data_IF_598409351957
#
_entry.id   IF_598409351957
#
_cell.length_a   1.000
_cell.length_b   1.000
_cell.length_c   1.000
_cell.angle_alpha   90.00
_cell.angle_beta   90.00
_cell.angle_gamma   90.00
#
_symmetry.space_group_name_H-M   'P 1'
#
loop_
_entity.id
_entity.type
_entity.pdbx_description
1 polymer ?
#
# COMPACT_ATOMS: atom_id res chain seq x y z
N UNK A 1 -5.00 -4.31 14.95
CA UNK A 1 -3.37 -3.89 14.63
C UNK A 1 -3.28 -3.02 15.56
N UNK A 2 -2.18 -3.13 15.99
CA UNK A 2 -1.66 -2.34 17.07
C UNK A 2 -1.38 -0.58 16.71
N UNK A 3 -1.04 -0.07 17.05
CA UNK A 3 -0.50 1.32 16.56
C UNK A 3 0.83 1.09 16.02
N UNK A 4 1.47 1.85 15.25
CA UNK A 4 3.64 1.21 14.84
C UNK A 4 3.92 2.03 16.21
N UNK A 5 4.74 1.20 16.64
CA UNK A 5 5.43 1.53 17.52
C UNK A 5 6.22 3.42 17.35
N UNK A 6 5.94 4.00 18.32
CA UNK A 6 6.05 5.74 18.42
C UNK A 6 7.81 6.03 18.54
N UNK A 7 8.03 4.86 18.26
CA UNK A 7 9.60 4.53 18.75
C UNK A 7 11.09 5.14 17.49
N UNK A 8 10.35 5.07 16.25
CA UNK A 8 11.06 5.45 15.28
C UNK A 8 10.80 6.82 14.75
N UNK A 9 10.52 8.04 15.33
CA UNK A 9 10.60 9.36 14.52
C UNK A 9 11.82 9.78 14.70
N UNK A 10 12.99 9.00 14.84
CA UNK A 10 13.92 8.89 14.40
C UNK A 10 15.00 8.91 12.93
N UNK A 11 13.92 8.24 12.65
CA UNK A 11 14.33 7.74 10.69
C UNK A 11 12.93 8.85 9.82
N UNK A 12 12.41 9.35 10.24
CA UNK A 12 11.49 10.60 9.70
C UNK A 12 12.60 11.92 9.07
N UNK A 13 13.46 11.66 9.40
CA UNK A 13 14.88 12.52 9.38
C UNK A 13 15.01 13.03 7.54
N UNK A 14 14.96 11.57 6.93
CA UNK A 14 15.67 12.00 5.14
C UNK A 14 14.43 11.72 4.48
N UNK A 15 13.41 12.78 4.62
CA UNK A 15 12.00 12.93 4.12
C UNK A 15 11.82 14.49 4.09
N UNK A 16 12.69 15.06 3.19
CA UNK A 16 12.47 16.69 3.10
C UNK A 16 11.40 16.03 2.49
N UNK A 17 10.12 17.52 2.32
CA UNK A 17 9.05 17.63 1.29
C UNK A 17 9.55 17.94 0.52
N UNK A 18 9.35 17.63 -1.37
CA UNK A 18 9.23 18.57 -2.21
C UNK A 18 9.21 20.23 -1.78
N UNK A 19 10.49 21.00 -1.47
CA UNK A 19 10.05 22.57 -0.83
C UNK A 19 8.57 22.83 -2.03
N UNK A 20 8.23 22.66 -2.99
CA UNK A 20 7.35 22.94 -4.12
C UNK A 20 5.70 22.45 -3.79
N UNK A 21 5.46 22.29 -2.25
CA UNK A 21 3.74 21.75 -1.82
C UNK A 21 3.34 20.63 -3.08
N UNK A 22 4.28 20.29 -3.84
CA UNK A 22 3.47 19.46 -5.04
C UNK A 22 2.77 18.36 -4.21
N UNK A 23 1.52 17.99 -5.23
CA UNK A 23 0.26 16.40 -4.30
C UNK A 23 2.05 15.14 -5.04
N UNK A 24 1.79 14.43 -3.33
CA UNK A 24 2.33 12.99 -3.60
C UNK A 24 1.66 12.19 -4.42
N UNK A 25 2.33 11.34 -4.91
CA UNK A 25 1.59 10.19 -5.26
C UNK A 25 2.20 9.06 -5.04
N UNK A 26 2.23 8.13 -4.25
CA UNK A 26 2.61 6.97 -3.71
C UNK A 26 2.92 5.78 -4.46
N UNK A 27 3.83 4.96 -4.76
CA UNK A 27 3.69 3.87 -5.22
C UNK A 27 4.31 2.83 -4.49
N UNK A 28 3.68 1.70 -4.18
CA UNK A 28 4.00 0.83 -2.91
C UNK A 28 3.46 -0.65 -3.75
N UNK A 29 4.88 -1.09 -4.43
CA UNK A 29 5.42 -2.25 -4.93
C UNK A 29 5.23 -3.36 -3.86
N UNK A 30 5.34 -3.11 -2.87
CA UNK A 30 6.10 -4.25 -2.26
C UNK A 30 7.52 -4.29 -1.52
N UNK A 31 7.83 -5.16 -0.98
CA UNK A 31 9.36 -5.20 -0.17
C UNK A 31 10.06 -6.79 -1.17
N UNK A 32 9.46 -7.34 -1.90
CA UNK A 32 10.00 -8.39 -2.31
C UNK A 32 10.18 -8.23 -3.89
N UNK A 33 11.92 -8.56 -4.29
CA UNK A 33 12.27 -8.73 -5.55
C UNK A 33 10.94 -9.19 -6.63
N UNK A 34 9.91 -10.12 -6.48
CA UNK A 34 9.41 -10.35 -7.45
C UNK A 34 8.62 -9.51 -7.70
N UNK A 35 7.84 -9.21 -6.55
CA UNK A 35 7.00 -7.56 -6.17
C UNK A 35 7.10 -6.88 -6.58
N UNK A 36 8.80 -6.27 -7.23
CA UNK A 36 9.38 -5.13 -7.73
C UNK A 36 9.01 -5.34 -9.10
N UNK A 37 9.63 -6.69 -9.57
CA UNK A 37 10.00 -6.86 -11.03
C UNK A 37 8.45 -7.22 -11.74
N UNK A 38 7.80 -7.79 -11.24
CA UNK A 38 6.34 -7.97 -12.26
C UNK A 38 5.21 -6.58 -11.15
N UNK A 39 4.94 -6.04 -10.44
CA UNK A 39 4.27 -5.11 -10.14
C UNK A 39 4.28 -3.69 -10.44
N UNK A 40 5.20 -2.99 -9.93
CA UNK A 40 6.25 -1.74 -10.72
C UNK A 40 6.13 -1.47 -11.55
N UNK A 41 6.11 -1.49 -12.73
CA UNK A 41 6.03 -1.83 -14.48
C UNK A 41 4.69 -0.83 -14.60
N UNK A 42 3.39 -2.09 -13.86
CA UNK A 42 2.27 -1.41 -13.95
C UNK A 42 1.88 -0.42 -13.22
N UNK A 43 2.38 0.08 -11.95
CA UNK A 43 2.39 1.04 -10.89
C UNK A 43 3.05 2.14 -11.38
N UNK A 44 4.37 2.33 -12.38
CA UNK A 44 4.68 3.29 -13.49
C UNK A 44 3.61 3.63 -14.30
N UNK A 45 3.87 2.64 -14.86
CA UNK A 45 2.96 2.91 -16.03
C UNK A 45 1.85 3.84 -15.89
N UNK A 46 0.81 3.46 -14.71
CA UNK A 46 -0.10 4.38 -14.15
C UNK A 46 0.21 5.87 -14.13
N UNK A 47 1.69 5.53 -12.95
CA UNK A 47 2.01 7.41 -13.05
C UNK A 47 1.96 7.85 -13.95
N UNK A 48 2.99 7.36 -15.11
CA UNK A 48 3.12 8.26 -15.96
C UNK A 48 1.95 9.07 -16.62
N UNK A 49 0.85 7.91 -16.82
CA UNK A 49 -0.44 8.53 -17.69
C UNK A 49 -1.15 9.67 -16.37
N UNK A 50 -1.32 9.15 -15.02
CA UNK A 50 -1.52 10.61 -14.25
C UNK A 50 -0.59 11.81 -13.73
N UNK A 51 0.76 11.39 -14.33
CA UNK A 51 1.63 12.81 -14.00
C UNK A 51 1.45 13.33 -15.84
N UNK A 52 0.86 12.61 -16.91
CA UNK A 52 0.47 13.27 -17.93
C UNK A 52 -0.53 14.31 -18.35
N UNK A 53 -1.62 13.98 -16.80
CA UNK A 53 -2.83 14.72 -16.74
C UNK A 53 -2.66 15.96 -15.79
N UNK A 54 -1.86 15.45 -14.64
CA UNK A 54 -1.40 16.28 -13.73
C UNK A 54 0.00 16.73 -13.68
N UNK A 55 0.80 17.34 -13.98
CA UNK A 55 2.36 17.69 -14.14
C UNK A 55 2.47 17.68 -12.95
N UNK A 56 1.91 18.57 -11.88
CA UNK A 56 2.23 19.03 -10.73
C UNK A 56 3.03 17.39 -9.72
N UNK A 57 2.35 16.50 -10.42
CA UNK A 57 2.06 14.87 -9.43
C UNK A 57 3.95 14.94 -9.22
N UNK A 58 4.07 14.70 -7.65
CA UNK A 58 5.76 14.18 -8.01
C UNK A 58 5.44 12.51 -7.29
N UNK A 59 6.39 11.71 -7.91
CA UNK A 59 5.68 10.59 -7.95
C UNK A 59 7.00 9.90 -6.91
N UNK A 60 6.57 9.07 -6.11
CA UNK A 60 7.50 8.59 -5.03
C UNK A 60 7.50 7.16 -4.81
N UNK A 61 8.18 6.28 -5.25
CA UNK A 61 8.44 4.81 -4.99
C UNK A 61 8.94 4.40 -3.64
N UNK A 62 8.57 3.46 -3.39
CA UNK A 62 8.97 2.77 -1.92
C UNK A 62 9.72 1.34 -2.04
N UNK A 63 10.95 1.43 -1.23
CA UNK A 63 12.21 0.94 -2.11
C UNK A 63 13.18 0.57 -0.17
N UNK A 64 12.74 0.13 0.43
CA UNK A 64 12.69 -0.34 1.65
C UNK A 64 14.38 -1.09 2.40
N UNK A 65 14.47 -1.77 0.55
CA UNK A 65 15.85 -2.57 0.70
C UNK A 65 16.94 -2.08 -0.07
N UNK A 66 17.75 -1.82 0.26
CA UNK A 66 18.46 -0.44 -0.37
C UNK A 66 19.59 -1.96 -1.68
N UNK A 67 19.62 -3.04 -1.61
CA UNK A 67 19.87 -3.95 -2.69
C UNK A 67 18.98 -4.33 -3.53
N UNK A 68 17.49 -3.57 -3.23
CA UNK A 68 16.62 -3.87 -4.33
C UNK A 68 16.61 -2.04 -5.39
N UNK A 69 17.22 -1.10 -4.48
CA UNK A 69 17.14 0.12 -5.31
C UNK A 69 17.54 0.05 -7.24
N UNK A 70 18.51 -0.75 -7.35
CA UNK A 70 19.12 -1.14 -8.89
C UNK A 70 17.72 -1.34 -9.23
N UNK A 71 17.09 -2.13 -9.34
CA UNK A 71 15.81 -3.05 -10.13
C UNK A 71 14.85 -1.67 -9.98
N UNK A 72 14.42 -0.96 -8.92
CA UNK A 72 13.54 0.07 -9.22
C UNK A 72 13.97 1.33 -9.36
N UNK A 73 15.39 1.25 -9.72
CA UNK A 73 16.00 2.42 -10.70
C UNK A 73 16.21 2.49 -11.88
N UNK A 74 16.09 0.83 -12.73
CA UNK A 74 15.90 0.59 -13.82
C UNK A 74 14.46 0.66 -14.34
N UNK A 75 13.98 0.43 -13.65
CA UNK A 75 11.92 0.09 -13.90
C UNK A 75 11.44 1.94 -14.42
N UNK A 76 11.96 2.64 -13.17
CA UNK A 76 11.66 4.17 -13.18
C UNK A 76 12.44 4.75 -14.44
N UNK A 77 13.93 4.62 -14.92
CA UNK A 77 14.72 4.99 -15.45
C UNK A 77 14.92 6.45 -15.53
N UNK A 78 14.72 7.51 -16.17
CA UNK A 78 15.39 8.77 -16.13
C UNK A 78 14.01 9.39 -16.10
N UNK A 79 12.98 9.45 -15.62
CA UNK A 79 11.31 9.89 -15.70
C UNK A 79 11.64 11.28 -15.13
N UNK A 80 11.26 12.31 -15.09
CA UNK A 80 11.95 13.74 -14.53
C UNK A 80 10.00 13.26 -13.36
N UNK A 81 10.42 14.26 -11.98
CA UNK A 81 9.86 13.66 -11.00
C UNK A 81 8.86 12.35 -10.31
N UNK A 82 10.08 11.27 -10.80
CA UNK A 82 10.42 10.00 -9.97
C UNK A 82 11.38 10.39 -8.92
N UNK A 83 10.99 10.03 -8.04
CA UNK A 83 12.13 9.99 -7.01
C UNK A 83 11.60 8.87 -5.84
N UNK A 84 12.66 7.78 -5.67
CA UNK A 84 13.04 6.32 -4.94
C UNK A 84 13.10 7.05 -3.49
N UNK A 85 11.96 6.55 -2.61
CA UNK A 85 11.98 6.69 -1.11
C UNK A 85 12.77 5.59 -0.23
N UNK A 86 13.94 5.32 -0.15
CA UNK A 86 14.65 4.61 0.88
C UNK A 86 14.44 3.91 2.31
N UNK A 87 13.64 4.75 3.25
CA UNK A 87 13.24 4.99 3.89
C UNK A 87 11.46 3.99 4.51
N UNK A 88 11.55 3.47 5.32
CA UNK A 88 10.46 3.08 5.78
C UNK A 88 8.90 3.66 5.17
N UNK A 89 8.37 2.67 4.39
CA UNK A 89 6.77 2.96 3.49
C UNK A 89 5.77 3.85 4.47
N UNK A 90 5.69 4.22 5.72
CA UNK A 90 5.21 4.90 6.68
C UNK A 90 5.68 6.17 6.19
N UNK A 91 6.76 6.93 6.57
CA UNK A 91 7.10 8.20 6.09
C UNK A 91 6.08 8.56 5.09
N UNK A 92 6.01 7.64 3.54
CA UNK A 92 5.44 8.33 2.33
C UNK A 92 3.89 8.32 2.22
N UNK A 93 3.47 7.43 3.04
CA UNK A 93 2.13 6.58 3.08
C UNK A 93 1.07 8.26 3.70
N UNK A 94 1.60 8.51 4.95
CA UNK A 94 1.82 10.23 6.01
C UNK A 94 1.84 11.52 4.86
N UNK A 95 2.03 10.92 3.71
CA UNK A 95 2.13 12.43 3.54
C UNK A 95 1.88 12.23 1.39
N UNK A 96 0.73 11.04 1.10
CA UNK A 96 0.70 10.60 0.01
C UNK A 96 -0.58 11.50 -0.32
N UNK A 97 -0.93 12.41 -1.37
CA UNK A 97 -2.07 12.57 -1.64
C UNK A 97 -3.10 11.36 -2.19
N UNK A 98 -2.40 10.73 -2.96
CA UNK A 98 -2.90 9.15 -3.44
C UNK A 98 -1.53 8.17 -3.43
N UNK A 99 -2.50 6.76 -3.04
CA UNK A 99 -1.47 5.85 -2.96
C UNK A 99 -1.98 4.41 -4.47
N UNK A 100 -0.62 4.18 -4.88
CA UNK A 100 -1.26 3.09 -5.52
C UNK A 100 -0.50 1.75 -4.85
N UNK A 101 -1.22 0.54 -4.70
CA UNK A 101 -0.50 0.00 -3.33
C UNK A 101 -0.74 -1.71 -4.36
N UNK A 102 0.59 -2.44 -4.34
CA UNK A 102 0.42 -3.77 -4.25
C UNK A 102 -0.56 -4.32 -3.24
N UNK A 103 -0.86 -5.42 -3.35
CA UNK A 103 -1.52 -6.27 -2.15
C UNK A 103 -1.12 -6.25 -0.78
N UNK A 104 -1.51 -6.18 0.30
CA UNK A 104 -0.67 -6.44 1.30
C UNK A 104 -0.93 -5.63 2.36
N UNK A 105 0.03 -6.18 3.76
CA UNK A 105 -0.16 -5.46 5.27
C UNK A 105 0.06 -3.70 4.48
N UNK A 106 0.90 -3.27 3.59
CA UNK A 106 0.97 -1.97 3.32
C UNK A 106 -0.39 -1.45 2.50
N UNK A 107 -1.82 -2.07 2.44
CA UNK A 107 -2.56 -1.59 2.40
C UNK A 107 -3.84 -1.58 3.80
N UNK A 108 -3.23 -1.94 4.40
CA UNK A 108 -3.79 -1.26 6.32
C UNK A 108 -3.01 -0.40 6.53
N UNK A 109 -2.19 -0.02 6.72
CA UNK A 109 -1.10 0.70 7.18
C UNK A 109 -1.55 2.18 5.92
N UNK A 110 -1.80 2.19 4.77
CA UNK A 110 -2.34 2.79 4.44
C UNK A 110 -3.59 3.60 4.48
N UNK A 111 -4.42 2.56 4.63
CA UNK A 111 -5.96 3.18 5.39
C UNK A 111 -5.37 3.91 6.89
N UNK A 112 -4.77 2.89 7.67
CA UNK A 112 -4.32 3.86 9.02
C UNK A 112 -4.19 4.95 8.72
N UNK A 113 -3.41 5.48 7.76
CA UNK A 113 -3.27 7.32 7.42
C UNK A 113 -4.32 7.80 6.73
N UNK A 114 -5.33 7.54 6.71
CA UNK A 114 -6.42 7.47 5.63
C UNK A 114 -5.83 8.40 4.55
N UNK A 115 -5.39 7.21 3.82
CA UNK A 115 -5.06 7.89 2.23
C UNK A 115 -5.93 7.46 1.28
N UNK A 116 -6.12 8.31 0.58
CA UNK A 116 -6.77 7.52 -0.52
C UNK A 116 -5.79 6.55 -1.13
N UNK A 117 -6.41 5.44 -1.87
CA UNK A 117 -5.67 4.55 -2.45
C UNK A 117 -6.67 3.66 -3.74
N UNK A 118 -5.87 2.79 -4.50
CA UNK A 118 -6.16 2.22 -4.81
C UNK A 118 -5.38 0.63 -4.97
N UNK A 119 -5.93 -0.48 -4.99
CA UNK A 119 -5.12 -1.77 -5.24
C UNK A 119 -5.10 -2.49 -6.35
N UNK A 120 -4.08 -2.43 -6.72
CA UNK A 120 -3.44 -3.02 -8.11
C UNK A 120 -2.44 -4.36 -7.68
N UNK A 121 -2.93 -5.68 -8.05
CA UNK A 121 -1.95 -6.98 -8.11
C UNK A 121 -1.79 -7.39 -9.31
N UNK A 122 -0.68 -7.38 -9.84
CA UNK A 122 -0.42 -7.95 -10.65
C UNK A 122 0.06 -9.52 -10.99
N UNK A 123 -1.37 -10.03 -12.27
CA UNK A 123 -1.25 -11.41 -12.39
C UNK A 123 -1.45 -12.04 -13.36
N UNK A 124 -0.71 -12.69 -13.73
CA UNK A 124 -0.97 -13.53 -15.21
C UNK A 124 -2.43 -13.99 -15.04
N UNK A 125 -3.00 -14.51 -16.33
CA UNK A 125 -4.32 -15.05 -17.18
C UNK A 125 -4.41 -15.97 -16.45
N UNK A 126 -3.47 -17.17 -15.80
CA UNK A 126 -3.86 -18.60 -15.07
C UNK A 126 -4.12 -18.48 -13.92
N UNK A 127 -3.45 -17.17 -13.65
CA UNK A 127 -4.04 -16.43 -11.49
C UNK A 127 -5.24 -16.13 -11.76
N UNK A 128 -4.92 -15.34 -12.74
CA UNK A 128 -6.72 -14.51 -12.81
C UNK A 128 -7.62 -15.74 -12.80
N UNK A 129 -7.50 -16.49 -14.07
CA UNK A 129 -8.94 -17.66 -14.10
C UNK A 129 -8.46 -18.43 -12.72
N UNK A 130 -7.78 -18.64 -12.06
CA UNK A 130 -7.76 -19.61 -10.98
C UNK A 130 -8.39 -19.10 -9.93
N UNK A 131 -8.35 -17.43 -9.52
CA UNK A 131 -8.80 -16.59 -8.37
C UNK A 131 -10.27 -16.58 -8.88
N UNK A 132 -11.26 -16.30 -10.24
CA UNK A 132 -12.13 -16.35 -10.03
C UNK A 132 -13.03 -17.85 -10.13
N UNK A 133 -12.24 -19.13 -10.89
CA UNK A 133 -12.84 -20.30 -10.31
C UNK A 133 -12.88 -20.67 -9.08
N UNK A 134 -11.86 -20.55 -8.08
CA UNK A 134 -11.73 -21.08 -6.75
C UNK A 134 -12.92 -20.14 -5.69
N UNK A 135 -13.29 -19.16 -6.27
CA UNK A 135 -13.93 -18.18 -5.60
C UNK A 135 -13.41 -17.86 -3.97
N UNK A 136 -12.58 -18.14 -3.88
CA UNK A 136 -11.99 -18.23 -2.48
C UNK A 136 -11.99 -16.89 -1.50
N UNK A 137 -12.12 -15.81 -1.95
CA UNK A 137 -12.83 -14.69 -1.52
C UNK A 137 -13.26 -13.58 -2.27
N UNK A 138 -14.37 -12.86 -1.91
CA UNK A 138 -15.08 -11.66 -2.85
C UNK A 138 -14.03 -10.44 -2.65
N UNK A 139 -13.18 -10.34 -2.18
CA UNK A 139 -11.94 -9.20 -2.21
C UNK A 139 -10.28 -9.74 -1.63
N UNK A 140 -9.46 -9.16 -2.22
CA UNK A 140 -8.04 -9.21 -2.15
C UNK A 140 -6.99 -8.65 -1.53
N UNK A 141 -7.71 -7.59 -0.86
CA UNK A 141 -7.05 -6.81 -0.49
C UNK A 141 -7.05 -6.78 1.44
N UNK A 142 -6.61 -6.67 2.12
CA UNK A 142 -6.94 -6.84 3.45
C UNK A 142 -7.79 -5.51 3.92
N UNK A 143 -7.63 -4.50 3.06
CA UNK A 143 -8.60 -3.39 3.58
C UNK A 143 -10.14 -3.83 3.18
N UNK A 144 -10.80 -4.21 2.19
CA UNK A 144 -11.62 -4.93 1.74
C UNK A 144 -12.21 -6.14 2.52
N UNK A 145 -11.31 -6.77 2.52
CA UNK A 145 -11.56 -7.86 3.77
C UNK A 145 -12.21 -7.58 5.29
N UNK A 146 -11.09 -7.19 5.72
CA UNK A 146 -11.37 -5.97 7.30
C UNK A 146 -13.28 -5.37 6.93
N UNK A 147 -13.61 -5.05 5.89
CA UNK A 147 -14.21 -3.80 5.55
C UNK A 147 -15.49 -4.95 5.56
N UNK A 148 -15.45 -6.15 4.52
CA UNK A 148 -16.78 -7.15 4.38
C UNK A 148 -16.99 -6.27 3.01
N UNK A 149 -16.66 -5.18 2.51
CA UNK A 149 -17.25 -4.33 1.21
C UNK A 149 -15.87 -3.74 0.54
N UNK A 150 -16.40 -3.28 -0.98
CA UNK A 150 -15.52 -2.64 -1.19
C UNK A 150 -15.21 -0.83 -1.14
N UNK A 151 -14.26 -0.75 -0.42
CA UNK A 151 -14.09 0.68 0.11
C UNK A 151 -12.97 1.10 -0.80
N UNK A 152 -12.02 0.28 -1.20
CA UNK A 152 -11.02 0.92 -2.20
C UNK A 152 -11.17 0.14 -3.41
N UNK A 153 -10.92 0.47 -4.56
CA UNK A 153 -10.76 0.23 -5.76
C UNK A 153 -9.92 -0.67 -5.95
N UNK A 154 -10.18 -1.94 -5.80
CA UNK A 154 -8.85 -3.46 -6.35
C UNK A 154 -9.44 -3.87 -7.39
N UNK A 155 -7.92 -4.26 -8.70
CA UNK A 155 -8.16 -5.00 -9.23
C UNK A 155 -6.89 -6.05 -9.57
N UNK A 156 -6.86 -7.28 -9.77
CA UNK A 156 -6.01 -8.15 -10.92
C UNK A 156 -5.62 -7.40 -12.26
N UNK A 157 -4.56 -6.69 -12.11
CA UNK A 157 -4.13 -6.56 -13.67
C UNK A 157 -3.09 -7.53 -14.48
N UNK A 158 -2.39 -6.91 -15.49
CA UNK A 158 -1.49 -8.09 -16.60
C UNK A 158 -0.43 -7.32 -15.87
N UNK A 159 1.01 -8.05 -15.65
CA UNK A 159 1.84 -7.15 -15.37
C UNK A 159 1.95 -6.19 -16.66
N UNK A 160 2.30 -4.36 -16.37
CA UNK A 160 3.05 -4.06 -17.26
C UNK A 160 1.20 -3.21 -17.95
N UNK A 161 0.19 -3.17 -17.33
CA UNK A 161 -1.06 -2.64 -17.66
C UNK A 161 -1.00 -1.47 -16.67
N UNK A 162 -0.43 -0.55 -17.09
CA UNK A 162 -0.36 0.95 -16.20
C UNK A 162 -1.79 1.51 -16.41
N UNK A 163 -2.27 1.34 -17.64
CA UNK A 163 -3.56 1.60 -18.75
C UNK A 163 -4.88 1.14 -17.25
N UNK A 164 -4.78 -0.17 -17.16
CA UNK A 164 -5.79 -0.18 -16.24
C UNK A 164 -5.55 0.07 -14.81
N UNK A 165 -4.57 0.24 -13.83
CA UNK A 165 -4.16 1.03 -12.84
C UNK A 165 -4.59 2.74 -12.64
N UNK A 166 -4.62 3.28 -14.14
CA UNK A 166 -4.52 4.70 -13.82
C UNK A 166 -5.99 4.80 -13.80
N UNK A 167 -6.36 4.06 -14.84
CA UNK A 167 -8.10 4.24 -14.38
C UNK A 167 -9.12 3.99 -13.48
N UNK A 168 -8.44 2.82 -12.67
CA UNK A 168 -8.85 3.30 -11.20
C UNK A 168 -8.73 4.13 -10.33
N UNK A 169 -7.24 4.73 -10.61
CA UNK A 169 -6.33 6.08 -9.77
C UNK A 169 -7.34 7.53 -9.84
N UNK A 170 -7.43 7.60 -10.82
CA UNK A 170 -7.81 8.73 -11.49
C UNK A 170 -9.08 9.22 -11.27
N UNK A 171 -10.50 8.81 -10.70
CA UNK A 171 -11.27 9.23 -10.30
C UNK A 171 -10.62 9.70 -8.53
N UNK A 172 -9.69 9.37 -7.97
CA UNK A 172 -9.59 9.81 -6.77
C UNK A 172 -8.40 11.26 -6.97
N UNK A 173 -8.24 11.63 -7.98
CA UNK A 173 -7.43 12.77 -8.36
C UNK A 173 -8.56 14.08 -7.68
N UNK A 174 -9.84 13.77 -7.89
CA UNK A 174 -10.85 14.49 -7.30
C UNK A 174 -10.97 14.60 -5.66
N UNK A 175 -11.27 15.63 -4.97
CA UNK A 175 -10.88 15.69 -3.89
C UNK A 175 -12.41 15.48 -3.19
N UNK A 176 -13.46 15.13 -4.01
CA UNK A 176 -14.46 14.99 -3.47
C UNK A 176 -14.78 13.26 -3.19
N UNK A 177 -14.58 12.97 -4.46
CA UNK A 177 -14.02 11.63 -4.49
C UNK A 177 -12.93 10.91 -3.48
N UNK A 178 -12.13 11.66 -3.17
CA UNK A 178 -10.68 11.01 -2.43
C UNK A 178 -11.20 11.01 -0.69
N UNK A 179 -12.08 12.13 -0.54
CA UNK A 179 -12.54 12.42 0.46
C UNK A 179 -13.46 11.80 0.66
N UNK A 180 -14.53 10.85 0.30
CA UNK A 180 -15.68 9.95 0.32
C UNK A 180 -14.57 8.83 0.64
N UNK A 181 -13.68 8.26 0.03
CA UNK A 181 -13.18 7.20 0.27
C UNK A 181 -12.02 7.36 1.90
N UNK A 182 -11.77 8.27 2.11
CA UNK A 182 -10.89 8.82 3.07
C UNK A 182 -12.23 8.47 4.27
N UNK A 183 -13.35 9.10 4.22
CA UNK A 183 -14.11 9.17 5.61
C UNK A 183 -14.74 7.52 5.33
N UNK A 184 -14.72 6.92 4.70
CA UNK A 184 -15.23 4.77 4.86
C UNK A 184 -14.00 4.69 5.38
N UNK A 185 -12.69 4.98 5.12
CA UNK A 185 -11.18 4.69 5.96
C UNK A 185 -11.28 5.24 7.12
N UNK A 186 -11.60 6.16 7.70
CA UNK A 186 -11.64 6.26 8.94
C UNK A 186 -12.62 6.04 10.01
N UNK A 187 -13.96 4.91 9.02
CA UNK A 187 -14.80 4.39 10.13
C UNK A 187 -14.24 2.93 10.11
N UNK A 188 -13.50 2.55 9.02
CA UNK A 188 -12.91 0.89 9.12
C UNK A 188 -12.11 1.14 10.44
N UNK A 189 -11.15 2.14 10.33
CA UNK A 189 -10.17 2.58 11.29
C UNK A 189 -11.26 2.44 12.49
N UNK A 190 -12.00 2.82 12.99
CA UNK A 190 -12.62 3.27 14.12
C UNK A 190 -12.97 1.90 14.69
N UNK A 191 -13.91 1.01 13.49
CA UNK A 191 -14.01 -0.47 14.18
C UNK A 191 -13.23 -1.18 14.16
N UNK A 192 -12.53 -1.24 13.59
CA UNK A 192 -11.91 -2.38 13.16
C UNK A 192 -10.40 -2.17 13.85
N UNK A 193 -9.27 -1.14 14.20
CA UNK A 193 -8.27 -1.07 14.63
C UNK A 193 -8.22 -0.15 15.79
N UNK A 194 -8.11 -1.69 16.60
CA UNK A 194 -8.09 -1.70 17.54
C UNK A 194 -7.06 -2.04 18.57
N UNK A 195 -6.19 -0.77 19.63
CA UNK A 195 -5.24 -1.09 19.94
C UNK A 195 -5.08 -2.61 20.51
N UNK A 196 -3.93 -2.96 21.18
CA UNK A 196 -3.26 -4.10 22.04
C UNK A 196 -4.30 -6.24 21.04
N UNK A 197 -3.86 -5.58 19.80
CA UNK A 197 -3.98 -6.97 18.88
C UNK A 197 -2.52 -7.96 19.59
N UNK A 198 -1.04 -7.70 19.70
CA UNK A 198 -0.12 -8.50 19.78
C UNK A 198 -0.66 -8.95 21.31
N UNK A 199 -0.75 -8.22 22.08
CA UNK A 199 -1.43 -8.43 23.60
C UNK A 199 -2.51 -9.52 23.75
N UNK A 200 -3.56 -9.56 22.57
CA UNK A 200 -4.41 -10.34 22.44
C UNK A 200 -3.83 -11.54 22.03
N UNK A 201 -3.73 -11.35 20.99
CA UNK A 201 -2.53 -12.57 20.25
C UNK A 201 -1.99 -13.14 20.93
N UNK A 202 -1.24 -13.18 21.90
CA UNK A 202 -0.46 -13.28 23.11
C UNK A 202 -1.14 -14.48 23.81
N UNK A 203 -2.38 -13.99 24.67
CA UNK A 203 -2.63 -14.14 25.59
C UNK A 203 -3.67 -15.42 24.81
N UNK A 204 -4.03 -15.86 23.63
CA UNK A 204 -4.77 -16.46 23.20
C UNK A 204 -4.07 -18.02 22.91
N UNK A 205 -2.26 -17.17 22.59
CA UNK A 205 -1.76 -18.57 22.48
C UNK A 205 -1.14 -19.06 23.86
N UNK A 206 -0.89 -18.24 24.80
CA UNK A 206 -0.70 -18.64 26.03
C UNK A 206 -1.91 -19.98 26.42
N UNK A 207 -3.31 -19.22 25.91
CA UNK A 207 -4.30 -19.99 26.72
C UNK A 207 -4.60 -21.50 25.91
N UNK A 208 -3.58 -21.61 25.20
CA UNK A 208 -3.50 -23.20 24.45
C UNK A 208 -1.99 -23.81 24.57
N UNK A 209 -1.66 -23.52 25.57
CA UNK A 209 -0.39 -24.11 26.09
C UNK A 209 -1.17 -24.72 27.24
N UNK A 210 -0.87 -25.94 27.13
CA UNK A 210 -1.15 -26.94 28.85
C UNK A 210 -0.37 -26.83 29.61
N UNK A 211 -0.67 -26.82 30.65
CA UNK A 211 -0.20 -26.69 31.99
C UNK A 211 0.84 -27.65 31.79
N UNK A 212 1.69 -27.50 31.25
CA UNK A 212 3.39 -28.19 31.65
C UNK A 212 3.59 -27.49 33.02
N UNK A 213 3.59 -28.18 33.90
CA UNK A 213 3.94 -28.06 35.53
C UNK A 213 5.64 -27.92 35.79
N UNK A 214 6.04 -27.05 34.37
CA UNK A 214 7.18 -26.27 34.41
C UNK A 214 7.01 -24.33 34.77
N UNK A 215 7.39 -24.88 36.61
CA UNK A 215 7.63 -23.96 37.52
C UNK A 215 9.11 -23.31 36.93
N UNK A 216 8.97 -22.11 36.15
CA UNK A 216 9.86 -21.10 35.88
C UNK A 216 10.27 -20.77 37.52
N UNK A 217 11.63 -21.03 37.63
CA UNK A 217 12.46 -20.81 38.88
C UNK A 217 12.97 -19.32 38.42
#
# INVERSE_FOLDING_TARGET
LDPPPVSNLVSLRVFSPTSSGAPLLALLPGSRRQELIHGLPALVGAACELKAERPELEIWVSCQREELRPIVRDIIGDRKGFHIHSGEARALQSRARLAIVCSGTATLETAWHGVPMVVAYPANDLQKSLYSLLGVAPFFSLVNLFAGEEIVPERLVDPGDGAAVARLARPLLDDSVASLQVSRLEQLKREKFHPGASLRAARSVLQQIPDSGVSLI
#
